data_IF_477456934475
#
_entry.id   IF_477456934475
#
_cell.length_a   1.000
_cell.length_b   1.000
_cell.length_c   1.000
_cell.angle_alpha   90.00
_cell.angle_beta   90.00
_cell.angle_gamma   90.00
#
_symmetry.space_group_name_H-M   'P 1'
#
loop_
_entity.id
_entity.type
_entity.pdbx_description
1 polymer ?
#
# COMPACT_ATOMS: atom_id res chain seq x y z
N UNK A 1 -11.14 50.96 -6.21
CA UNK A 1 -10.77 50.59 -5.34
C UNK A 1 -10.64 49.24 -5.53
N UNK A 2 -9.02 48.95 -6.42
CA UNK A 2 -8.66 47.90 -7.45
C UNK A 2 -7.44 46.93 -6.02
N UNK A 3 -8.18 45.98 -5.92
CA UNK A 3 -7.10 44.64 -5.09
C UNK A 3 -6.13 43.97 -5.98
N UNK A 4 -5.23 44.61 -5.72
CA UNK A 4 -3.68 43.70 -6.25
C UNK A 4 -3.50 42.51 -6.33
N UNK A 5 -3.31 41.47 -6.64
CA UNK A 5 -3.20 40.01 -6.48
C UNK A 5 -2.05 39.56 -6.03
N UNK A 6 -2.34 39.34 -4.50
CA UNK A 6 -1.15 38.75 -3.70
C UNK A 6 -0.31 37.34 -4.72
N UNK A 7 0.59 38.25 -5.68
CA UNK A 7 1.41 37.07 -6.69
C UNK A 7 2.99 37.48 -6.22
N UNK A 8 3.07 37.76 -5.12
CA UNK A 8 4.25 37.66 -4.59
C UNK A 8 4.85 36.71 -2.97
N UNK A 9 4.19 35.84 -3.04
CA UNK A 9 4.36 35.35 -1.80
C UNK A 9 4.73 33.54 -2.70
N UNK A 10 4.70 32.96 -3.68
CA UNK A 10 4.95 32.20 -4.28
C UNK A 10 6.47 31.59 -4.78
N UNK A 11 6.90 32.51 -4.96
CA UNK A 11 8.25 32.71 -5.62
C UNK A 11 9.89 32.29 -4.57
N UNK A 12 9.21 32.08 -2.97
CA UNK A 12 10.14 31.50 -1.58
C UNK A 12 9.41 30.53 -0.76
N UNK A 13 8.54 30.21 -1.66
CA UNK A 13 8.87 27.98 -1.15
C UNK A 13 9.48 27.78 -0.45
N UNK A 14 10.44 27.17 0.55
CA UNK A 14 11.34 26.43 0.74
C UNK A 14 11.61 25.51 0.25
N UNK A 15 12.69 24.75 -1.11
CA UNK A 15 12.51 23.70 -1.31
C UNK A 15 12.11 22.89 -0.99
N UNK A 16 11.55 21.71 -1.45
CA UNK A 16 10.75 20.46 -0.57
C UNK A 16 12.12 19.16 -0.41
N UNK A 17 11.82 18.72 0.96
CA UNK A 17 12.73 18.28 1.43
C UNK A 17 13.17 16.97 0.11
N UNK A 18 14.38 16.56 -0.10
CA UNK A 18 14.64 15.27 -1.43
C UNK A 18 13.82 14.28 -0.48
N UNK A 19 13.60 13.43 -1.40
CA UNK A 19 13.28 11.74 -0.66
C UNK A 19 12.06 12.17 0.10
N UNK A 20 11.60 13.16 0.96
CA UNK A 20 10.77 13.04 2.30
C UNK A 20 9.18 12.34 0.88
N UNK A 21 8.85 12.39 0.04
CA UNK A 21 7.87 11.91 -0.74
C UNK A 21 7.35 9.95 -0.12
N UNK A 22 8.69 10.23 -1.05
CA UNK A 22 9.52 8.57 -1.01
C UNK A 22 8.93 7.69 0.41
N UNK A 23 9.58 8.25 1.73
CA UNK A 23 9.71 8.13 2.66
C UNK A 23 7.84 8.34 3.12
N UNK A 24 6.79 8.71 2.77
CA UNK A 24 6.02 9.12 3.21
C UNK A 24 5.19 7.93 2.52
N UNK A 25 5.32 7.55 1.04
CA UNK A 25 4.55 6.61 0.70
C UNK A 25 5.15 5.22 1.16
N UNK A 26 6.49 5.10 1.74
CA UNK A 26 6.92 3.76 2.04
C UNK A 26 6.17 3.53 3.65
N UNK A 27 6.05 5.01 4.48
CA UNK A 27 5.50 4.59 6.00
C UNK A 27 3.82 4.30 5.25
N UNK A 28 3.41 4.64 4.47
CA UNK A 28 2.12 4.38 4.54
C UNK A 28 1.75 3.41 3.95
N UNK A 29 2.54 2.80 2.95
CA UNK A 29 2.59 1.42 2.71
C UNK A 29 2.82 0.37 4.06
N UNK A 30 3.54 0.98 4.94
CA UNK A 30 4.04 -0.51 5.86
C UNK A 30 2.59 -0.38 6.75
N UNK A 31 1.93 1.13 7.19
CA UNK A 31 0.98 0.75 7.50
C UNK A 31 -0.22 0.38 7.30
N UNK A 32 -0.30 0.02 5.77
CA UNK A 32 -1.32 -1.00 5.26
C UNK A 32 -1.62 -2.29 5.19
N UNK A 33 0.02 -2.64 4.85
CA UNK A 33 0.56 -3.92 5.24
C UNK A 33 0.54 -4.40 6.61
N UNK A 34 0.46 -3.75 7.83
CA UNK A 34 0.39 -3.69 8.75
C UNK A 34 -1.27 -4.15 9.33
N UNK A 35 -2.48 -2.97 8.76
CA UNK A 35 -3.56 -3.10 9.04
C UNK A 35 -3.77 -4.14 8.38
N UNK A 36 -3.85 -4.89 7.19
CA UNK A 36 -3.90 -5.74 6.58
C UNK A 36 -3.92 -7.25 7.58
N UNK A 37 -2.36 -6.94 7.76
CA UNK A 37 -2.03 -8.57 8.70
C UNK A 37 -3.03 -8.77 9.94
N UNK A 38 -3.03 -7.24 10.66
CA UNK A 38 -4.36 -7.59 11.81
C UNK A 38 -6.14 -8.15 11.17
N UNK A 39 -5.78 -7.63 10.23
CA UNK A 39 -7.21 -8.00 9.22
C UNK A 39 -7.72 -9.56 9.08
N UNK A 40 -5.95 -10.11 8.62
CA UNK A 40 -5.79 -11.16 8.23
C UNK A 40 -5.82 -12.52 9.53
N UNK A 41 -5.12 -11.71 11.19
CA UNK A 41 -5.20 -12.41 12.23
C UNK A 41 -6.78 -12.73 12.78
N UNK A 42 -7.73 -11.43 12.54
CA UNK A 42 -9.54 -11.94 12.60
C UNK A 42 -9.71 -12.49 12.35
N UNK A 43 -9.51 -12.84 11.06
CA UNK A 43 -10.49 -13.64 9.81
C UNK A 43 -9.59 -15.30 10.31
N UNK A 44 -8.55 -15.18 10.42
CA UNK A 44 -7.90 -16.73 10.73
C UNK A 44 -8.34 -16.97 11.74
N UNK A 45 -8.61 -16.10 13.23
CA UNK A 45 -9.16 -16.67 14.77
C UNK A 45 -10.60 -16.86 14.63
N UNK A 46 -11.41 -16.29 13.77
CA UNK A 46 -12.97 -16.19 13.91
C UNK A 46 -13.35 -17.33 12.89
N UNK A 47 -11.93 -17.69 11.07
CA UNK A 47 -12.88 -18.24 10.62
C UNK A 47 -12.25 -19.72 10.70
N UNK A 48 -11.56 -20.01 11.67
CA UNK A 48 -10.90 -22.10 11.87
C UNK A 48 -11.84 -22.76 11.98
N UNK A 49 -12.63 -22.18 13.02
CA UNK A 49 -13.99 -23.27 13.43
C UNK A 49 -15.01 -23.93 12.11
N UNK A 50 -15.33 -22.73 11.53
CA UNK A 50 -16.10 -22.56 10.08
C UNK A 50 -16.01 -23.16 8.99
N UNK A 51 -14.92 -22.60 8.52
CA UNK A 51 -13.99 -23.09 7.53
C UNK A 51 -12.54 -23.58 7.44
N UNK A 52 -12.02 -24.88 8.03
CA UNK A 52 -10.93 -24.71 8.37
C UNK A 52 -9.80 -24.42 7.51
N UNK A 53 -9.80 -24.79 5.55
CA UNK A 53 -9.15 -24.62 4.86
C UNK A 53 -9.95 -23.82 4.13
N UNK A 54 -9.53 -23.25 3.04
CA UNK A 54 -9.51 -22.23 2.22
C UNK A 54 -8.84 -22.44 0.62
N UNK A 55 -9.78 -22.57 -0.50
CA UNK A 55 -9.03 -22.91 -1.53
C UNK A 55 -8.67 -21.47 -2.58
N UNK A 56 -7.77 -21.79 -2.74
CA UNK A 56 -6.87 -20.30 -3.34
C UNK A 56 -6.87 -20.58 -4.97
N UNK A 57 -7.36 -19.60 -5.67
CA UNK A 57 -6.65 -20.10 -7.21
C UNK A 57 -7.49 -21.10 -8.20
N UNK A 58 -8.77 -20.82 -7.65
CA UNK A 58 -9.86 -22.37 -8.18
C UNK A 58 -9.12 -23.36 -7.66
N UNK A 59 -8.31 -23.48 -6.67
CA UNK A 59 -8.45 -24.94 -5.98
C UNK A 59 -6.68 -25.12 -5.86
N UNK A 60 -5.89 -24.66 -6.69
CA UNK A 60 -4.68 -24.88 -6.75
C UNK A 60 -3.69 -25.09 -5.67
N UNK A 61 -4.27 -24.18 -4.38
CA UNK A 61 -3.25 -23.95 -3.48
C UNK A 61 -4.48 -23.81 -2.22
N UNK A 62 -4.00 -24.67 -1.10
CA UNK A 62 -5.03 -24.60 0.08
C UNK A 62 -4.43 -23.86 1.14
N UNK A 63 -5.00 -23.13 1.43
CA UNK A 63 -4.32 -22.20 2.96
C UNK A 63 -5.05 -22.26 4.13
N UNK A 64 -4.65 -23.04 5.19
CA UNK A 64 -4.97 -22.90 6.58
C UNK A 64 -5.56 -21.88 7.22
N UNK A 65 -6.74 -21.97 7.46
CA UNK A 65 -7.79 -20.59 7.88
C UNK A 65 -7.64 -19.97 9.50
N UNK A 66 -5.95 -20.76 9.93
CA UNK A 66 -5.44 -20.02 11.09
C UNK A 66 -5.03 -18.98 11.33
N UNK A 67 -4.76 -18.19 12.59
CA UNK A 67 -4.55 -16.79 12.51
C UNK A 67 -3.06 -16.17 11.60
N UNK A 68 -2.08 -17.12 11.87
CA UNK A 68 -0.83 -16.67 11.22
C UNK A 68 -0.95 -17.10 10.35
N UNK A 69 -1.57 -17.92 9.14
CA UNK A 69 -1.51 -18.26 8.17
C UNK A 69 -2.39 -17.32 7.16
N UNK A 70 -3.71 -16.55 7.98
CA UNK A 70 -4.43 -15.17 7.53
C UNK A 70 -3.74 -14.20 7.34
N UNK A 71 -3.19 -13.93 8.52
CA UNK A 71 -2.26 -12.86 8.40
C UNK A 71 -1.25 -12.48 7.39
N UNK A 72 -0.28 -13.55 7.34
CA UNK A 72 1.02 -13.92 6.91
C UNK A 72 0.09 -13.81 5.22
N UNK A 73 -0.49 -14.60 4.58
CA UNK A 73 -1.55 -14.17 3.23
C UNK A 73 -2.03 -12.96 3.04
N UNK A 74 -2.55 -12.01 4.05
CA UNK A 74 -3.08 -10.13 3.99
C UNK A 74 -1.55 -9.69 3.50
N UNK A 75 -0.96 -9.89 4.36
CA UNK A 75 0.31 -8.81 4.55
C UNK A 75 1.34 -9.69 3.40
N UNK A 76 1.33 -10.42 2.74
CA UNK A 76 2.14 -10.66 1.63
C UNK A 76 1.18 -9.95 -0.11
N UNK A 77 0.12 -10.11 0.10
CA UNK A 77 -0.82 -9.74 -0.78
C UNK A 77 -1.08 -8.33 -0.88
N UNK A 78 -0.89 -8.03 0.28
CA UNK A 78 -1.25 -6.67 0.43
C UNK A 78 -0.40 -5.82 -0.31
N UNK A 79 1.17 -6.61 0.29
CA UNK A 79 2.47 -6.11 -0.16
C UNK A 79 2.87 -6.18 -1.92
N UNK A 80 2.35 -7.21 -2.21
CA UNK A 80 2.58 -7.84 -3.52
C UNK A 80 1.75 -6.51 -4.73
N UNK A 81 0.31 -6.22 -3.58
CA UNK A 81 -0.56 -5.50 -4.57
C UNK A 81 -0.22 -4.04 -4.55
N UNK A 82 0.83 -3.19 -3.92
CA UNK A 82 1.70 -2.04 -3.49
C UNK A 82 2.95 -2.36 -4.15
N UNK A 83 3.67 -2.86 -4.04
CA UNK A 83 4.50 -3.03 -5.18
C UNK A 83 4.41 -3.06 -6.32
N UNK A 84 3.34 -3.85 -7.20
CA UNK A 84 3.08 -3.63 -7.93
C UNK A 84 2.52 -2.32 -8.43
N UNK A 85 1.60 -1.00 -7.64
CA UNK A 85 0.91 -0.54 -8.00
C UNK A 85 2.12 0.92 -7.98
N UNK A 86 3.02 0.69 -7.00
CA UNK A 86 4.28 1.75 -7.11
C UNK A 86 5.34 1.62 -8.04
N UNK A 87 5.70 0.02 -8.62
CA UNK A 87 6.02 -0.75 -9.62
C UNK A 87 5.73 0.03 -10.78
N UNK A 88 4.44 -0.25 -10.94
CA UNK A 88 3.85 0.53 -12.19
C UNK A 88 3.80 1.66 -12.20
N UNK A 89 4.00 2.76 -11.67
CA UNK A 89 3.61 4.24 -11.16
C UNK A 89 5.27 4.63 -11.24
N UNK A 90 6.47 4.17 -11.19
CA UNK A 90 7.40 4.20 -11.20
C UNK A 90 8.07 3.95 -12.58
N UNK A 91 7.42 2.82 -13.55
CA UNK A 91 7.84 2.90 -14.45
C UNK A 91 7.20 3.25 -15.32
N UNK A 92 5.96 4.55 -15.57
CA UNK A 92 5.24 5.01 -16.07
C UNK A 92 6.15 6.90 -15.94
N UNK A 93 6.40 6.89 -15.12
CA UNK A 93 7.70 8.11 -14.70
C UNK A 93 8.18 8.42 -15.65
N UNK A 94 9.19 7.01 -15.59
CA UNK A 94 10.52 7.14 -16.66
C UNK A 94 9.95 6.82 -17.99
N UNK A 95 9.13 6.61 -18.26
CA UNK A 95 8.50 7.07 -19.91
C UNK A 95 8.83 8.50 -20.33
N UNK A 96 7.77 9.07 -19.17
CA UNK A 96 7.48 10.39 -18.81
C UNK A 96 8.90 11.32 -19.14
N UNK A 97 9.77 10.75 -18.36
CA UNK A 97 11.10 11.83 -18.60
C UNK A 97 12.01 11.48 -19.22
N UNK A 98 11.73 10.18 -20.29
CA UNK A 98 12.56 9.76 -21.45
C UNK A 98 11.56 10.51 -22.83
N UNK A 99 10.62 10.66 -22.97
CA UNK A 99 9.45 11.80 -24.15
C UNK A 99 9.61 13.41 -24.10
#
# INVERSE_FOLDING_TARGET
MSAEPDSANDADAPPGRPGLGRRILLFVGAVVVALAGMVGFFVGSNGAESVPEVPLLGGLVTVPTTPLSMTLYAALLATAILATLFGLVALASRYEDAA
#
